data_IF_958096087158
#
_entry.id   IF_958096087158
#
_cell.length_a   1.000
_cell.length_b   1.000
_cell.length_c   1.000
_cell.angle_alpha   90.00
_cell.angle_beta   90.00
_cell.angle_gamma   90.00
#
_symmetry.space_group_name_H-M   'P 1'
#
loop_
_entity.id
_entity.type
_entity.pdbx_description
1 polymer ?
#
# COMPACT_ATOMS: atom_id res chain seq x y z
N UNK A 1 24.13 -13.40 -4.77
CA UNK A 1 23.00 -13.28 -4.58
C UNK A 1 22.92 -11.72 -3.40
N UNK A 2 22.37 -10.78 -4.05
CA UNK A 2 22.11 -9.88 -3.18
C UNK A 2 21.25 -9.98 -1.55
N UNK A 3 22.07 -10.62 -0.79
CA UNK A 3 21.40 -10.58 0.64
C UNK A 3 20.71 -9.19 1.37
N UNK A 4 19.25 -9.04 1.42
CA UNK A 4 18.34 -8.21 2.05
C UNK A 4 17.75 -8.54 3.24
N UNK A 5 17.52 -7.50 4.35
CA UNK A 5 17.04 -7.96 5.12
C UNK A 5 15.85 -6.58 5.50
N UNK A 6 14.50 -7.33 6.20
CA UNK A 6 13.71 -6.74 5.87
C UNK A 6 13.74 -5.76 6.84
N UNK A 7 12.61 -4.52 7.42
CA UNK A 7 12.31 -3.25 8.04
C UNK A 7 11.96 -4.29 9.32
N UNK A 8 12.22 -4.21 10.76
CA UNK A 8 11.66 -5.25 11.54
C UNK A 8 11.34 -4.18 12.53
N UNK A 9 11.70 -2.94 12.72
CA UNK A 9 11.20 -2.26 14.11
C UNK A 9 10.47 -1.16 13.43
N UNK A 10 9.08 -0.71 14.06
CA UNK A 10 7.73 -0.49 13.87
C UNK A 10 8.43 1.40 13.98
N UNK A 11 9.36 1.67 14.18
CA UNK A 11 9.55 3.29 14.50
C UNK A 11 10.73 3.64 13.19
N UNK A 12 11.30 2.98 12.53
CA UNK A 12 11.39 3.22 11.18
C UNK A 12 10.13 3.55 10.16
N UNK A 13 9.09 2.31 10.32
CA UNK A 13 7.95 2.94 9.53
C UNK A 13 7.09 4.07 9.69
N UNK A 14 7.29 4.52 10.79
CA UNK A 14 6.65 5.86 11.24
C UNK A 14 7.19 6.93 11.27
N UNK A 15 8.89 6.46 11.32
CA UNK A 15 9.46 8.16 10.36
C UNK A 15 9.69 8.27 9.03
N UNK A 16 9.39 7.10 8.58
CA UNK A 16 9.25 7.01 6.73
C UNK A 16 7.59 7.36 6.39
N UNK A 17 6.90 7.22 7.31
CA UNK A 17 5.67 7.80 6.90
C UNK A 17 5.52 9.23 6.95
N UNK A 18 6.40 9.80 8.20
CA UNK A 18 6.22 10.93 8.67
C UNK A 18 6.98 12.00 7.02
N UNK A 19 8.16 11.36 7.06
CA UNK A 19 9.25 11.87 6.11
C UNK A 19 8.18 11.97 4.52
N UNK A 20 7.81 10.75 4.29
CA UNK A 20 7.18 10.75 3.30
C UNK A 20 5.35 12.01 2.76
N UNK A 21 5.01 11.83 4.31
CA UNK A 21 3.71 12.77 4.25
C UNK A 21 4.22 14.42 3.94
N UNK A 22 5.20 14.57 4.37
CA UNK A 22 5.45 16.12 4.37
C UNK A 22 6.10 16.38 2.96
N UNK A 23 6.99 15.45 2.29
CA UNK A 23 7.85 15.07 1.57
C UNK A 23 6.37 15.34 -0.16
N UNK A 24 5.75 14.29 -0.15
CA UNK A 24 4.83 13.91 -1.06
C UNK A 24 4.06 13.25 -0.70
N UNK A 25 2.59 13.60 -0.26
CA UNK A 25 1.60 13.02 -0.28
C UNK A 25 1.36 11.65 -0.85
N UNK A 26 1.53 11.83 -2.76
CA UNK A 26 1.55 10.37 -4.00
C UNK A 26 2.46 9.24 -2.97
N UNK A 27 3.52 9.57 -2.27
CA UNK A 27 4.53 8.50 -2.19
C UNK A 27 3.57 8.23 -1.09
N UNK A 28 3.85 8.91 -0.02
CA UNK A 28 2.98 8.62 1.63
C UNK A 28 1.71 7.31 1.25
N UNK A 29 1.10 8.21 0.17
CA UNK A 29 -0.08 7.22 0.09
C UNK A 29 -0.15 6.11 -0.60
N UNK A 30 1.11 5.58 -1.66
CA UNK A 30 1.82 4.52 -2.28
C UNK A 30 2.28 3.39 -1.14
N UNK A 31 3.16 4.58 -0.22
CA UNK A 31 3.82 3.53 1.03
C UNK A 31 2.65 2.74 1.97
N UNK A 32 1.75 3.75 2.21
CA UNK A 32 0.81 2.98 3.58
C UNK A 32 -0.17 2.43 2.15
N UNK A 33 -1.15 2.48 1.10
CA UNK A 33 -1.52 1.19 0.83
C UNK A 33 -0.19 0.05 0.70
N UNK A 34 0.63 -0.31 -0.02
CA UNK A 34 1.72 -1.55 -0.31
C UNK A 34 1.83 -2.01 1.23
N UNK A 35 2.12 -1.05 2.63
CA UNK A 35 2.70 -2.01 3.94
C UNK A 35 1.25 -2.47 4.29
N UNK A 36 -0.28 -2.34 3.75
CA UNK A 36 -1.17 -2.48 4.39
C UNK A 36 -2.17 -3.42 3.58
N UNK A 37 -1.38 -3.77 1.88
CA UNK A 37 -2.14 -4.60 1.53
C UNK A 37 -1.25 -5.81 1.01
N UNK A 38 0.09 -5.28 1.20
CA UNK A 38 0.61 -6.07 0.72
C UNK A 38 1.13 -6.63 -1.36
N UNK A 39 0.22 -5.82 -1.75
CA UNK A 39 0.58 -5.67 -3.25
C UNK A 39 1.69 -5.00 -3.55
N UNK A 40 2.16 -4.99 -4.68
CA UNK A 40 3.41 -5.04 -5.51
C UNK A 40 3.11 -3.71 -5.87
N UNK A 41 4.02 -2.64 -5.94
CA UNK A 41 4.23 -1.38 -6.81
C UNK A 41 3.41 -1.12 -7.91
N UNK A 42 3.58 -2.01 -9.18
CA UNK A 42 2.97 -2.00 -10.26
C UNK A 42 1.63 -2.74 -10.05
N UNK A 43 1.35 -3.43 -9.23
CA UNK A 43 -0.42 -3.65 -9.07
C UNK A 43 -0.76 -2.58 -8.46
N UNK A 44 -0.34 -1.89 -6.97
CA UNK A 44 -1.07 -0.46 -6.44
C UNK A 44 -1.18 0.90 -7.78
N UNK A 45 -0.41 0.91 -8.80
CA UNK A 45 0.11 1.76 -9.56
C UNK A 45 -1.57 1.61 -10.79
N UNK A 46 -2.18 0.81 -10.45
CA UNK A 46 -3.07 0.12 -11.28
C UNK A 46 -4.49 0.61 -11.00
N UNK A 47 -4.49 1.01 -9.57
CA UNK A 47 -6.26 0.84 -8.91
C UNK A 47 -6.33 2.32 -8.94
N UNK A 48 -7.91 2.44 -8.72
CA UNK A 48 -8.29 3.75 -9.13
C UNK A 48 -9.06 4.09 -7.86
N UNK A 49 -9.24 5.38 -7.83
CA UNK A 49 -10.68 6.11 -6.84
C UNK A 49 -11.38 5.28 -6.76
N UNK A 50 -12.05 4.43 -7.85
CA UNK A 50 -13.10 3.67 -7.80
C UNK A 50 -13.60 2.89 -6.72
N UNK A 51 -12.22 2.06 -7.15
CA UNK A 51 -11.70 0.83 -6.21
C UNK A 51 -11.52 1.14 -4.60
N UNK A 52 -11.33 2.50 -4.30
CA UNK A 52 -11.28 2.75 -2.72
C UNK A 52 -12.61 2.82 -2.26
N UNK A 53 -13.66 2.90 -2.65
CA UNK A 53 -15.10 3.07 -2.52
C UNK A 53 -15.95 1.76 -2.25
N UNK A 54 -15.19 0.75 -2.16
CA UNK A 54 -15.58 -0.43 -1.96
C UNK A 54 -14.67 -1.10 -0.45
N UNK A 55 -15.10 -1.53 0.35
CA UNK A 55 -14.35 -2.61 1.63
C UNK A 55 -12.78 -2.79 1.03
N UNK A 56 -13.27 -3.59 -0.22
CA UNK A 56 -11.83 -4.24 -0.61
C UNK A 56 -11.40 -3.74 -2.10
N UNK A 57 -9.97 -4.27 -1.93
CA UNK A 57 -9.50 -4.14 -3.08
C UNK A 57 -9.57 -5.74 -4.20
N UNK A 58 -9.91 -5.50 -5.55
CA UNK A 58 -10.42 -6.82 -6.21
C UNK A 58 -9.01 -6.29 -7.51
N UNK A 59 -8.00 -7.11 -7.55
CA UNK A 59 -7.02 -7.02 -8.55
C UNK A 59 -6.91 -8.25 -9.21
N UNK A 60 -6.03 -8.16 -10.20
CA UNK A 60 -5.34 -9.04 -11.09
C UNK A 60 -3.70 -9.02 -10.88
N UNK A 61 -3.42 -9.31 -10.44
CA UNK A 61 -1.91 -9.48 -10.26
C UNK A 61 -1.02 -9.43 -11.56
N UNK A 62 -0.14 -8.56 -11.84
CA UNK A 62 0.41 -8.63 -12.91
C UNK A 62 1.34 -9.75 -13.45
N UNK A 63 2.06 -10.36 -12.44
CA UNK A 63 3.39 -11.58 -12.30
C UNK A 63 2.27 -12.47 -12.40
N UNK A 64 2.18 -13.10 -11.90
CA UNK A 64 1.22 -14.60 -11.88
C UNK A 64 0.07 -14.30 -12.73
N UNK A 65 -0.79 -13.40 -12.42
CA UNK A 65 -2.26 -13.25 -13.72
C UNK A 65 -2.98 -13.76 -12.85
N UNK A 66 -3.26 -13.65 -11.16
CA UNK A 66 -4.33 -14.56 -10.45
C UNK A 66 -5.48 -13.26 -10.22
N UNK A 67 -6.60 -14.02 -10.13
CA UNK A 67 -7.27 -12.62 -9.46
C UNK A 67 -6.91 -13.28 -7.58
N UNK A 68 -6.94 -11.49 -7.25
CA UNK A 68 -6.88 -11.49 -5.60
C UNK A 68 -7.85 -10.64 -5.32
N UNK A 69 -8.66 -10.70 -3.87
CA UNK A 69 -9.75 -10.09 -3.48
C UNK A 69 -8.66 -9.23 -1.90
N UNK A 70 -8.51 -8.39 -1.52
CA UNK A 70 -7.72 -8.08 -0.52
C UNK A 70 -8.46 -7.18 0.40
N UNK A 71 -9.63 -7.37 1.60
CA UNK A 71 -9.73 -6.81 2.66
C UNK A 71 -8.98 -5.62 3.47
N UNK A 72 -9.45 -4.03 2.67
CA UNK A 72 -8.48 -2.92 3.81
C UNK A 72 -8.99 -2.92 4.98
N UNK A 73 -7.68 -2.79 5.75
CA UNK A 73 -7.16 -2.72 7.06
C UNK A 73 -8.03 -1.36 7.46
N UNK A 74 -8.85 -1.18 8.54
CA UNK A 74 -9.31 0.35 8.83
C UNK A 74 -8.74 1.10 8.83
N UNK A 75 -7.21 0.93 9.07
CA UNK A 75 -6.24 1.80 9.51
C UNK A 75 -6.45 2.62 8.15
N UNK A 76 -5.92 1.67 6.80
CA UNK A 76 -5.89 1.78 5.28
C UNK A 76 -7.04 2.62 4.89
N UNK A 77 -8.57 2.07 5.56
CA UNK A 77 -9.74 3.42 5.37
C UNK A 77 -10.20 4.56 5.99
N UNK A 78 -9.41 4.88 6.85
CA UNK A 78 -9.19 6.13 7.39
C UNK A 78 -8.11 7.18 6.43
N UNK A 79 -6.91 6.37 5.99
CA UNK A 79 -5.98 7.12 5.80
C UNK A 79 -6.62 6.93 4.06
N UNK A 80 -7.15 6.76 3.52
CA UNK A 80 -8.30 7.20 2.25
C UNK A 80 -9.05 8.08 2.19
N UNK A 81 -9.78 8.43 3.36
CA UNK A 81 -10.70 9.25 3.49
C UNK A 81 -10.37 10.75 4.25
N UNK A 82 -9.32 10.47 4.97
CA UNK A 82 -8.49 12.16 4.57
C UNK A 82 -8.67 12.92 3.87
#
# INVERSE_FOLDING_TARGET
MNFVQPIRDPEYIRVIKKYLFDWNYRNYMLFVVGINSGLRISDILQLKVSDTQKPYFSIVEKKTKKARRIEMTPQLKREIKQ
#
